data_IF_124393438491
#
_entry.id   IF_124393438491
#
_cell.length_a   1.000
_cell.length_b   1.000
_cell.length_c   1.000
_cell.angle_alpha   90.00
_cell.angle_beta   90.00
_cell.angle_gamma   90.00
#
_symmetry.space_group_name_H-M   'P 1'
#
loop_
_entity.id
_entity.type
_entity.pdbx_description
1 polymer ?
#
# COMPACT_ATOMS: atom_id res chain seq x y z
N UNK A 1 -20.25 -15.62 3.87
CA UNK A 1 -19.67 -14.58 3.32
C UNK A 1 -18.31 -15.01 3.60
N UNK A 2 -17.49 -14.94 2.54
CA UNK A 2 -16.14 -14.92 2.58
C UNK A 2 -15.51 -13.67 3.54
N UNK A 3 -14.28 -14.24 4.71
CA UNK A 3 -13.85 -13.67 5.48
C UNK A 3 -12.27 -13.01 4.73
N UNK A 4 -12.34 -13.92 3.39
CA UNK A 4 -10.95 -13.51 2.79
C UNK A 4 -11.14 -12.87 1.52
N UNK A 5 -10.10 -12.20 1.02
CA UNK A 5 -9.86 -11.38 -0.10
C UNK A 5 -8.33 -11.66 -0.93
N UNK A 6 -8.20 -11.51 -1.89
CA UNK A 6 -6.80 -11.51 -2.71
C UNK A 6 -6.26 -10.17 -2.27
N UNK A 7 -4.34 -10.56 -2.02
CA UNK A 7 -4.22 -9.49 -1.35
C UNK A 7 -2.29 -9.46 -2.54
N UNK A 8 -1.89 -8.05 -2.31
CA UNK A 8 -0.70 -7.86 -3.04
C UNK A 8 0.21 -7.18 -2.91
N UNK A 9 1.47 -7.45 -3.15
CA UNK A 9 2.79 -6.89 -2.54
C UNK A 9 3.58 -6.28 -3.38
N UNK A 10 4.03 -4.84 -3.82
CA UNK A 10 5.29 -4.12 -4.19
C UNK A 10 6.10 -3.99 -3.22
N UNK A 11 7.30 -4.67 -3.47
CA UNK A 11 8.27 -3.71 -2.57
C UNK A 11 9.82 -3.14 -3.77
N UNK A 12 9.58 -1.85 -3.84
CA UNK A 12 10.41 -1.33 -4.91
C UNK A 12 11.74 -0.76 -4.67
N UNK A 13 12.39 -0.64 -3.33
CA UNK A 13 13.62 -0.39 -2.70
C UNK A 13 13.60 -1.22 -1.26
N UNK A 14 14.79 -1.81 -0.59
CA UNK A 14 15.28 -1.95 0.99
C UNK A 14 16.69 -1.90 0.81
N UNK A 15 17.04 -1.59 1.89
CA UNK A 15 18.49 -1.64 2.25
C UNK A 15 18.87 -3.37 2.54
N UNK A 16 20.42 -3.32 2.13
CA UNK A 16 20.48 -4.88 1.82
C UNK A 16 20.17 -5.85 2.85
N UNK A 17 20.53 -4.99 4.33
CA UNK A 17 20.50 -5.87 5.72
C UNK A 17 19.31 -6.01 5.98
N UNK A 18 17.86 -5.68 5.36
CA UNK A 18 17.14 -6.20 5.63
C UNK A 18 15.69 -7.02 4.74
N UNK A 19 16.26 -7.03 3.43
CA UNK A 19 16.15 -7.63 2.25
C UNK A 19 15.65 -9.27 3.13
N UNK A 20 16.52 -10.07 3.97
CA UNK A 20 15.71 -11.12 4.64
C UNK A 20 14.90 -11.00 5.27
N UNK A 21 14.39 -9.88 5.87
CA UNK A 21 13.19 -9.78 6.59
C UNK A 21 12.16 -9.64 5.50
N UNK A 22 12.34 -8.68 5.16
CA UNK A 22 11.19 -8.56 3.92
C UNK A 22 10.55 -9.90 3.51
N UNK A 23 12.05 -10.56 2.79
CA UNK A 23 11.78 -11.91 2.11
C UNK A 23 10.72 -13.09 3.47
N UNK A 24 11.30 -12.77 4.75
CA UNK A 24 10.58 -13.79 5.89
C UNK A 24 8.77 -13.17 5.61
N UNK A 25 8.57 -12.13 5.68
CA UNK A 25 7.19 -11.12 5.55
C UNK A 25 6.45 -11.88 4.70
N UNK A 26 6.98 -11.90 3.35
CA UNK A 26 6.55 -12.10 2.46
C UNK A 26 6.63 -14.04 2.38
N UNK A 27 7.33 -14.97 3.14
CA UNK A 27 6.67 -16.03 3.21
C UNK A 27 6.22 -16.22 4.62
N UNK A 28 6.03 -15.52 5.42
CA UNK A 28 5.04 -15.73 6.18
C UNK A 28 3.63 -16.02 6.03
N UNK A 29 3.58 -14.62 5.58
CA UNK A 29 1.75 -14.41 4.68
C UNK A 29 1.81 -15.08 3.24
N UNK A 30 2.41 -16.30 2.75
CA UNK A 30 2.39 -17.08 1.80
C UNK A 30 2.27 -16.30 0.60
N UNK A 31 2.70 -15.11 0.18
CA UNK A 31 3.16 -14.26 -0.53
C UNK A 31 3.44 -14.81 -1.45
N UNK A 32 3.06 -14.97 -3.01
CA UNK A 32 4.23 -15.67 -4.14
C UNK A 32 4.16 -14.87 -5.18
N UNK A 33 5.40 -15.19 -5.64
CA UNK A 33 5.87 -14.03 -7.30
C UNK A 33 5.01 -14.65 -7.84
N UNK A 34 4.44 -13.74 -8.65
CA UNK A 34 2.97 -13.92 -9.54
C UNK A 34 2.04 -14.29 -9.22
N UNK A 35 1.64 -14.16 -8.05
CA UNK A 35 0.47 -15.29 -7.23
C UNK A 35 0.97 -16.36 -7.04
N UNK A 36 1.89 -16.83 -6.56
CA UNK A 36 2.27 -18.37 -6.52
C UNK A 36 2.19 -18.83 -7.60
N UNK A 37 2.05 -18.59 -9.19
CA UNK A 37 1.44 -19.20 -10.24
C UNK A 37 2.91 -19.93 -11.43
N UNK A 38 4.12 -19.61 -10.41
CA UNK A 38 5.37 -20.06 -11.48
C UNK A 38 5.23 -21.38 -10.55
N UNK A 39 5.90 -22.35 -11.09
CA UNK A 39 6.33 -23.90 -10.43
C UNK A 39 7.81 -23.35 -10.23
N UNK A 40 8.56 -21.85 -10.09
CA UNK A 40 9.83 -21.32 -9.62
C UNK A 40 9.94 -21.64 -8.11
N UNK A 41 10.87 -22.29 -7.46
CA UNK A 41 11.21 -21.87 -5.86
C UNK A 41 11.01 -20.54 -5.69
N UNK A 42 10.68 -20.49 -4.64
CA UNK A 42 11.17 -19.07 -4.27
C UNK A 42 12.21 -18.27 -4.30
N UNK A 43 11.94 -16.89 -4.74
CA UNK A 43 13.58 -16.39 -5.08
C UNK A 43 14.35 -16.41 -3.78
N UNK A 44 15.58 -16.28 -4.26
CA UNK A 44 16.45 -16.76 -2.63
C UNK A 44 16.61 -15.16 -2.33
N UNK A 45 16.43 -14.21 -3.08
CA UNK A 45 16.14 -12.81 -2.96
C UNK A 45 15.25 -12.41 -3.84
N UNK A 46 14.94 -11.01 -3.14
CA UNK A 46 13.85 -10.23 -3.36
C UNK A 46 14.34 -9.24 -4.64
N UNK A 47 12.75 -9.93 -5.16
CA UNK A 47 12.37 -8.84 -6.59
C UNK A 47 11.85 -7.80 -6.65
N UNK A 48 12.89 -6.34 -6.96
CA UNK A 48 12.13 -5.46 -6.75
C UNK A 48 11.22 -5.18 -7.75
N UNK A 49 10.09 -4.07 -7.81
CA UNK A 49 9.56 -3.80 -8.55
C UNK A 49 8.10 -5.58 -9.03
N UNK A 50 8.51 -6.57 -8.32
CA UNK A 50 7.79 -7.42 -8.76
C UNK A 50 5.92 -7.69 -8.28
N UNK A 51 5.26 -8.18 -8.62
CA UNK A 51 4.00 -8.37 -7.95
C UNK A 51 3.90 -9.88 -6.90
N UNK A 52 3.96 -9.77 -5.58
CA UNK A 52 3.65 -10.57 -4.69
C UNK A 52 2.68 -11.13 -4.55
N UNK A 53 1.83 -11.48 -4.65
CA UNK A 53 0.20 -12.02 -4.62
C UNK A 53 -0.40 -13.33 -3.84
N UNK A 54 -1.08 -13.21 -3.48
CA UNK A 54 -2.38 -14.26 -2.99
C UNK A 54 -3.67 -14.22 -3.17
N UNK A 55 -4.62 -15.40 -3.71
CA UNK A 55 -5.43 -14.94 -4.14
C UNK A 55 -7.16 -15.29 -2.45
N UNK A 56 -6.25 -15.83 -1.40
CA UNK A 56 -7.37 -15.63 -0.78
C UNK A 56 -6.19 -15.68 1.07
N UNK A 57 -6.39 -14.75 1.46
CA UNK A 57 -6.10 -13.94 2.98
C UNK A 57 -7.20 -13.32 3.71
N UNK A 58 -6.81 -13.91 5.13
CA UNK A 58 -7.74 -13.56 5.51
C UNK A 58 -8.27 -11.33 5.94
N UNK A 59 -9.44 -11.06 5.97
CA UNK A 59 -9.66 -9.75 6.03
C UNK A 59 -8.45 -8.89 7.06
N UNK A 60 -8.02 -7.83 6.89
CA UNK A 60 -6.84 -7.16 7.69
C UNK A 60 -5.31 -7.48 7.59
N UNK A 61 -5.14 -8.92 6.43
CA UNK A 61 -3.79 -9.45 6.46
C UNK A 61 -2.01 -8.15 6.27
N UNK A 62 -3.66 -7.05 5.25
CA UNK A 62 -2.50 -6.29 4.34
C UNK A 62 -2.00 -5.14 5.46
N UNK A 63 -2.73 -4.98 6.97
CA UNK A 63 -2.38 -4.23 8.01
C UNK A 63 -1.37 -4.84 8.85
N UNK A 64 -1.84 -6.19 9.16
CA UNK A 64 -0.46 -6.75 9.59
C UNK A 64 0.63 -6.97 9.11
N UNK A 65 0.64 -6.93 7.38
CA UNK A 65 1.81 -7.26 6.74
C UNK A 65 2.67 -5.61 7.09
N UNK A 66 1.48 -4.60 7.01
CA UNK A 66 2.37 -3.37 6.77
C UNK A 66 2.92 -2.87 7.82
N UNK A 67 2.69 -3.27 8.66
CA UNK A 67 2.83 -3.45 10.30
C UNK A 67 4.49 -3.67 10.55
N UNK A 68 4.39 -4.97 10.20
CA UNK A 68 5.70 -6.02 9.91
C UNK A 68 6.57 -5.45 9.26
N UNK A 69 6.46 -4.93 7.92
CA UNK A 69 7.43 -4.30 7.24
C UNK A 69 8.05 -3.13 7.65
N UNK A 70 7.15 -2.37 8.74
CA UNK A 70 7.38 -1.10 8.78
C UNK A 70 8.44 -1.16 10.17
N UNK A 71 8.07 -2.57 11.13
CA UNK A 71 8.98 -2.80 12.19
C UNK A 71 10.34 -3.55 11.57
N UNK A 72 10.14 -4.43 10.92
CA UNK A 72 11.35 -5.20 10.34
C UNK A 72 12.35 -4.63 9.51
N UNK A 73 11.76 -4.05 8.46
CA UNK A 73 12.23 -3.26 7.10
C UNK A 73 12.00 -1.83 7.04
N UNK A 74 12.49 -0.93 8.08
CA UNK A 74 11.80 0.03 7.83
C UNK A 74 12.57 1.17 6.92
N UNK A 75 13.58 0.13 6.06
CA UNK A 75 14.07 1.11 5.05
C UNK A 75 13.10 0.64 3.45
N UNK A 76 12.12 -0.27 3.82
CA UNK A 76 11.71 -0.56 2.67
C UNK A 76 10.64 0.37 2.17
N UNK A 77 10.75 0.61 0.86
CA UNK A 77 9.72 1.15 -0.15
C UNK A 77 8.65 0.13 -0.58
N UNK A 78 7.29 0.03 0.09
CA UNK A 78 6.15 -0.22 -0.93
C UNK A 78 5.02 0.05 -1.60
N UNK A 79 4.23 -0.82 -1.75
CA UNK A 79 2.87 -0.47 -1.92
C UNK A 79 2.18 -1.84 -1.72
N UNK A 80 1.22 -1.78 -0.83
CA UNK A 80 0.60 -2.98 -0.73
C UNK A 80 -0.97 -2.44 -0.29
N UNK A 81 -1.65 -3.62 -1.36
CA UNK A 81 -3.15 -3.60 -0.88
C UNK A 81 -4.04 -5.05 -0.79
N UNK A 82 -5.12 -4.61 -0.11
CA UNK A 82 -6.11 -6.37 -0.21
C UNK A 82 -7.29 -6.09 -1.09
N UNK A 83 -7.66 -6.23 -1.72
CA UNK A 83 -8.45 -6.65 -2.75
C UNK A 83 -10.36 -6.48 -1.33
N UNK A 84 -11.27 -5.67 -2.41
CA UNK A 84 -12.54 -5.91 -1.68
C UNK A 84 -13.41 -7.18 -1.74
N UNK A 85 -13.16 -7.14 -0.26
CA UNK A 85 -14.46 -8.62 -0.20
C UNK A 85 -15.52 -9.23 -0.83
N UNK A 86 -16.44 -7.94 -1.37
CA UNK A 86 -17.41 -8.01 -2.00
C UNK A 86 -17.97 -7.34 -2.87
N UNK A 87 -18.52 -6.62 -4.03
CA UNK A 87 -18.35 -5.64 -5.15
C UNK A 87 -19.42 -4.47 -4.82
N UNK A 88 -19.45 -4.25 -3.02
CA UNK A 88 -20.01 -3.17 -2.37
C UNK A 88 -19.04 -2.45 -1.30
N UNK A 89 -18.25 -3.31 -0.83
CA UNK A 89 -17.00 -3.00 0.07
C UNK A 89 -15.81 -2.03 -1.04
N UNK A 90 -15.12 -1.18 0.11
CA UNK A 90 -13.88 -1.12 -0.54
C UNK A 90 -12.97 -1.98 -0.05
N UNK A 91 -11.39 -1.83 -0.87
CA UNK A 91 -9.92 -3.02 -0.31
C UNK A 91 -9.44 -1.81 0.25
N UNK A 92 -8.41 -2.17 0.64
CA UNK A 92 -7.12 -1.54 1.53
C UNK A 92 -6.05 -1.22 0.92
N UNK A 93 -5.36 0.21 1.07
CA UNK A 93 -4.15 0.16 0.82
C UNK A 93 -3.55 0.78 1.60
N UNK A 94 -1.85 0.50 1.85
CA UNK A 94 -0.85 0.74 2.21
C UNK A 94 0.39 0.91 1.24
N UNK A 95 0.66 2.21 1.49
CA UNK A 95 2.05 2.27 0.99
C UNK A 95 2.59 3.22 2.00
N UNK A 96 4.26 3.30 2.07
CA UNK A 96 5.00 3.36 2.71
C UNK A 96 6.55 3.80 2.03
N UNK A 97 7.16 5.01 2.38
CA UNK A 97 8.47 5.51 1.57
C UNK A 97 9.30 6.19 3.14
N UNK A 98 10.29 5.17 3.57
CA UNK A 98 11.25 5.70 4.61
C UNK A 98 11.63 7.08 4.47
N UNK A 99 11.23 7.96 6.00
CA UNK A 99 11.71 9.62 5.64
C UNK A 99 10.70 10.51 5.08
N UNK A 100 9.47 10.01 4.74
CA UNK A 100 8.54 10.64 4.12
C UNK A 100 7.39 10.41 4.73
N UNK A 101 6.81 8.87 5.18
CA UNK A 101 5.54 8.41 5.86
C UNK A 101 4.92 7.10 5.27
N UNK A 102 3.89 7.22 6.02
CA UNK A 102 2.74 6.10 5.29
C UNK A 102 1.12 6.63 4.77
N UNK A 103 1.07 6.06 3.48
CA UNK A 103 -0.29 6.70 3.07
C UNK A 103 -1.20 4.97 3.01
N UNK A 104 -2.14 5.43 3.74
CA UNK A 104 -3.33 4.41 3.96
C UNK A 104 -4.78 4.74 3.33
N UNK A 105 -5.74 4.13 2.54
CA UNK A 105 -6.60 4.58 1.98
C UNK A 105 -7.50 3.24 1.50
N UNK A 106 -9.59 3.73 1.61
CA UNK A 106 -9.85 2.52 0.44
C UNK A 106 -9.44 2.22 -1.20
N UNK A 107 -9.44 1.36 -1.33
CA UNK A 107 -9.08 1.64 -2.80
C UNK A 107 -9.80 -0.06 -3.85
N UNK A 108 -9.73 0.61 -4.83
CA UNK A 108 -10.46 -0.84 -5.68
C UNK A 108 -9.54 -2.36 -5.93
N UNK A 109 -10.15 -3.16 -6.58
CA UNK A 109 -9.33 -4.40 -6.69
C UNK A 109 -7.99 -4.53 -7.19
N UNK A 110 -8.05 -3.56 -8.10
CA UNK A 110 -6.87 -2.89 -8.67
C UNK A 110 -5.56 -2.20 -8.20
N UNK A 111 -6.20 -1.78 -6.44
CA UNK A 111 -5.47 -1.01 -6.05
C UNK A 111 -5.35 0.46 -6.28
N UNK A 112 -6.15 0.59 -6.81
CA UNK A 112 -6.54 2.37 -6.96
C UNK A 112 -7.44 3.33 -5.88
N UNK A 113 -6.60 3.93 -5.36
CA UNK A 113 -7.11 4.93 -3.91
C UNK A 113 -8.88 5.30 -4.69
N UNK A 114 -9.68 5.13 -3.77
CA UNK A 114 -11.10 5.98 -3.75
C UNK A 114 -10.48 7.34 -3.47
N UNK A 115 -10.21 8.10 -4.20
CA UNK A 115 -10.32 9.78 -3.28
C UNK A 115 -11.79 10.11 -4.01
N UNK A 116 -13.07 10.27 -3.18
CA UNK A 116 -14.40 10.85 -3.54
C UNK A 116 -14.20 12.39 -4.43
N UNK A 117 -13.90 12.82 -5.18
CA UNK A 117 -14.18 14.37 -5.91
C UNK A 117 -15.15 14.79 -5.37
N UNK A 118 -16.41 14.33 -5.30
CA UNK A 118 -17.61 14.90 -4.52
C UNK A 118 -17.54 15.58 -3.07
N UNK A 119 -16.80 14.52 -2.47
CA UNK A 119 -16.04 14.67 -1.13
C UNK A 119 -15.14 15.83 -0.95
N UNK A 120 -14.28 15.68 -1.52
CA UNK A 120 -12.74 16.84 -1.47
C UNK A 120 -13.80 18.30 -1.69
N UNK A 121 -15.21 18.32 -2.64
CA UNK A 121 -15.37 19.12 -3.50
C UNK A 121 -16.26 20.23 -2.25
N UNK A 122 -16.84 19.27 -1.55
CA UNK A 122 -18.11 19.54 -0.44
C UNK A 122 -17.67 19.84 0.85
N UNK A 123 -15.95 19.57 1.14
CA UNK A 123 -15.32 19.73 2.11
C UNK A 123 -14.23 21.26 2.01
N UNK A 124 -13.90 21.35 0.69
CA UNK A 124 -13.47 22.57 0.48
C UNK A 124 -14.53 23.61 0.12
N UNK A 125 -15.96 23.38 0.25
CA UNK A 125 -16.50 24.68 -0.12
C UNK A 125 -17.34 24.77 1.33
N UNK A 126 -17.13 23.99 2.03
CA UNK A 126 -17.50 24.18 3.57
C UNK A 126 -16.50 24.65 5.11
N UNK A 127 -14.95 24.76 4.13
CA UNK A 127 -14.08 25.58 4.71
C UNK A 127 -14.34 26.66 5.37
N UNK A 128 -13.91 27.41 6.58
CA UNK A 128 -14.16 28.55 6.95
C UNK A 128 -13.42 29.77 5.91
N UNK A 129 -14.15 31.01 5.58
CA UNK A 129 -13.61 31.99 4.78
C UNK A 129 -12.66 32.46 4.96
N UNK A 130 -11.36 32.58 4.65
CA UNK A 130 -10.03 32.68 4.68
C UNK A 130 -9.30 31.56 5.65
N UNK A 131 -9.64 30.22 5.32
CA UNK A 131 -8.60 29.30 5.80
C UNK A 131 -7.67 29.13 4.74
N UNK A 132 -6.59 29.39 5.32
CA UNK A 132 -5.47 29.19 4.51
C UNK A 132 -4.98 27.73 3.67
N UNK A 133 -5.18 27.19 2.98
CA UNK A 133 -4.59 26.04 2.35
C UNK A 133 -3.81 24.97 2.85
N UNK A 134 -2.51 25.81 3.32
CA UNK A 134 -1.37 25.15 4.63
C UNK A 134 -2.64 24.85 5.99
N UNK A 135 -3.65 25.72 6.18
CA UNK A 135 -4.29 25.58 7.38
C UNK A 135 -5.09 24.27 7.13
N UNK A 136 -5.76 24.29 5.88
CA UNK A 136 -6.06 23.27 6.03
C UNK A 136 -5.59 21.68 5.89
N UNK A 137 -4.51 21.58 5.43
CA UNK A 137 -3.63 20.52 4.68
C UNK A 137 -3.11 20.29 6.29
N UNK A 138 -2.41 21.17 7.10
CA UNK A 138 -2.32 20.56 8.60
C UNK A 138 -3.67 20.32 9.30
N UNK A 139 -4.89 20.55 8.81
CA UNK A 139 -5.70 20.14 9.04
C UNK A 139 -6.59 19.03 8.82
N UNK A 140 -8.02 19.32 8.18
CA UNK A 140 -9.08 18.20 7.49
C UNK A 140 -7.98 18.20 6.13
N UNK A 141 -6.98 18.37 5.37
CA UNK A 141 -6.84 18.33 3.97
C UNK A 141 -5.26 17.23 3.97
N UNK A 142 -4.95 16.84 5.04
CA UNK A 142 -3.87 16.07 5.11
C UNK A 142 -4.73 14.78 4.90
N UNK A 143 -5.67 14.27 5.77
CA UNK A 143 -6.41 13.00 5.53
C UNK A 143 -7.17 13.07 4.47
N UNK A 144 -6.96 13.65 2.86
CA UNK A 144 -7.47 13.52 2.28
C UNK A 144 -5.99 13.22 0.56
N UNK A 145 -5.37 13.00 1.07
CA UNK A 145 -3.84 13.33 -0.09
C UNK A 145 -2.83 12.76 0.69
N UNK A 146 -2.64 11.63 0.36
CA UNK A 146 -1.32 11.34 0.84
C UNK A 146 -0.28 11.08 -0.23
N UNK A 147 -0.60 11.98 -1.51
CA UNK A 147 -0.37 12.63 -2.33
C UNK A 147 1.25 12.62 -2.11
N UNK A 148 1.85 13.22 -0.96
CA UNK A 148 3.23 13.34 -0.79
C UNK A 148 3.91 11.61 -0.43
N UNK A 149 3.38 10.73 0.13
CA UNK A 149 3.98 9.18 -0.18
C UNK A 149 3.35 8.88 -1.32
N UNK A 150 2.36 8.67 -2.20
CA UNK A 150 2.13 8.18 -3.82
C UNK A 150 3.25 8.88 -4.95
N UNK A 151 3.74 10.01 -4.58
CA UNK A 151 4.40 10.90 -5.33
C UNK A 151 5.90 10.69 -5.01
N UNK A 152 5.87 10.11 -4.11
CA UNK A 152 7.52 9.74 -3.25
C UNK A 152 7.58 8.58 -3.67
N UNK A 153 6.53 7.51 -4.40
CA UNK A 153 6.39 6.00 -4.28
C UNK A 153 6.91 6.10 -6.12
N UNK A 154 6.35 7.17 -6.72
CA UNK A 154 6.35 7.40 -8.64
C UNK A 154 7.83 6.50 -9.25
N UNK A 155 8.75 7.52 -8.28
CA UNK A 155 10.03 6.98 -8.70
C UNK A 155 10.49 5.85 -9.18
N UNK A 156 10.47 5.10 -8.13
CA UNK A 156 10.82 3.42 -7.47
C UNK A 156 9.59 2.53 -8.92
N UNK A 157 8.16 2.98 -8.77
CA UNK A 157 7.34 2.33 -9.75
C UNK A 157 8.11 2.14 -11.38
N UNK A 158 8.44 3.19 -11.74
CA UNK A 158 8.92 3.43 -13.25
C UNK A 158 10.49 2.74 -13.38
N UNK A 159 11.33 2.71 -12.55
CA UNK A 159 12.37 2.03 -12.55
C UNK A 159 12.71 0.92 -12.91
N UNK A 160 11.41 0.09 -12.54
CA UNK A 160 11.78 -1.65 -12.11
C UNK A 160 10.61 -2.00 -13.27
N UNK A 161 10.19 -1.42 -14.17
CA UNK A 161 9.45 -1.60 -16.00
C UNK A 161 10.29 -1.77 -17.22
#
# INVERSE_FOLDING_TARGET
>A
MSDRSPMQLFVYAVHEDEEAAVLRAISDEDLGLDWGDTDEPDPARLVLGACYGIHETPLGSSDDLAATLQAQAPTAVFKLWQDPHWSGADGHLVAHVPGVGIYETGCTAEGVPHADVTDLTKQLSAAPKGTSVQDWLTGAGDQVLGVTVLTALEPYEKSHR
#
